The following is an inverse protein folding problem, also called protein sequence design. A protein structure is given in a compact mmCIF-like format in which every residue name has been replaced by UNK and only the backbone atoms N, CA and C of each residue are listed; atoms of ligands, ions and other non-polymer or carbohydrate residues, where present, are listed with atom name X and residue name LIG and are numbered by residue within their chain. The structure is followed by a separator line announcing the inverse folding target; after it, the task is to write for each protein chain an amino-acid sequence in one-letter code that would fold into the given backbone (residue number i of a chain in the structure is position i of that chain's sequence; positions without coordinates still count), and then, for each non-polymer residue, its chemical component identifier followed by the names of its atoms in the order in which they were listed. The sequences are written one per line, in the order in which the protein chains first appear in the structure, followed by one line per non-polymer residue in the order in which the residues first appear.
data_IF_852318855340
#
_entry.id   IF_852318855340
#
_cell.length_a   1.000
_cell.length_b   1.000
_cell.length_c   1.000
_cell.angle_alpha   90.00
_cell.angle_beta   90.00
_cell.angle_gamma   90.00
#
_symmetry.space_group_name_H-M   'P 1'
#
loop_
_entity.id
_entity.type
_entity.pdbx_description
1 polymer ?
#
# COMPACT_ATOMS: atom_id res chain seq x y z
N UNK A 1 15.54 0.40 7.50
CA UNK A 1 15.85 1.08 6.39
C UNK A 1 16.16 2.38 6.40
N UNK A 2 17.00 3.38 6.22
CA UNK A 2 16.92 4.76 6.53
C UNK A 2 16.57 5.05 5.20
N UNK A 3 15.67 5.35 4.75
CA UNK A 3 15.02 5.87 2.98
C UNK A 3 15.44 7.74 2.94
N UNK A 4 15.35 8.32 2.01
CA UNK A 4 15.73 9.62 1.98
C UNK A 4 14.40 10.26 2.07
N UNK A 5 13.86 11.24 2.27
CA UNK A 5 12.67 11.96 2.46
C UNK A 5 11.81 11.65 1.04
N UNK A 6 12.63 12.31 -0.08
CA UNK A 6 12.37 12.34 -1.31
C UNK A 6 11.63 11.02 -1.85
N UNK A 7 12.68 9.97 -1.86
CA UNK A 7 12.06 8.13 -1.78
C UNK A 7 10.71 7.90 -1.10
N UNK A 8 11.03 8.43 0.28
CA UNK A 8 9.77 8.29 1.16
C UNK A 8 8.58 8.42 0.63
N UNK A 9 8.49 10.40 0.00
CA UNK A 9 7.57 10.50 -0.39
C UNK A 9 6.73 9.92 -1.45
N UNK A 10 7.79 9.73 -2.74
CA UNK A 10 7.88 8.42 -4.04
C UNK A 10 7.45 7.10 -3.78
N UNK A 11 7.33 6.69 -2.87
CA UNK A 11 6.99 5.22 -2.77
C UNK A 11 5.53 5.29 -2.16
N UNK A 12 5.68 6.56 -1.28
CA UNK A 12 4.22 6.84 -0.50
C UNK A 12 2.66 7.07 -1.51
N UNK A 13 3.04 7.99 -2.76
CA UNK A 13 2.98 8.37 -3.37
C UNK A 13 2.42 6.95 -4.89
N UNK A 14 3.61 6.07 -4.75
CA UNK A 14 3.51 4.92 -5.83
C UNK A 14 2.43 4.39 -5.46
N UNK A 15 2.13 3.76 -3.73
CA UNK A 15 1.56 2.90 -2.87
C UNK A 15 -0.05 3.61 -3.24
N UNK A 16 -0.32 4.51 -3.14
CA UNK A 16 -1.61 5.41 -3.03
C UNK A 16 -1.92 5.44 -4.53
N UNK A 17 -1.23 5.57 -5.52
CA UNK A 17 -1.62 5.72 -6.84
C UNK A 17 -2.17 4.01 -6.99
N UNK A 18 -1.30 3.12 -6.54
CA UNK A 18 -1.52 1.97 -7.35
C UNK A 18 -3.00 1.27 -6.29
N UNK A 19 -3.16 1.99 -5.09
CA UNK A 19 -4.30 1.84 -4.18
C UNK A 19 -5.84 2.13 -4.73
N UNK A 20 -5.34 3.44 -5.55
CA UNK A 20 -6.73 4.41 -5.93
C UNK A 20 -7.31 3.63 -6.87
N UNK A 21 -7.00 2.19 -7.26
CA UNK A 21 -7.76 1.09 -7.97
C UNK A 21 -7.68 -0.35 -7.07
N UNK A 22 -8.15 -0.49 -5.75
CA UNK A 22 -8.01 -1.39 -5.04
C UNK A 22 -9.79 -1.80 -4.39
N UNK A 23 -9.92 -3.07 -4.23
CA UNK A 23 -11.18 -3.10 -3.34
C UNK A 23 -12.28 -3.07 -3.96
N UNK A 24 -12.13 -3.29 -5.78
CA UNK A 24 -13.31 -2.52 -6.59
C UNK A 24 -13.66 -0.88 -6.83
N UNK A 25 -12.42 -0.31 -6.21
CA UNK A 25 -13.24 1.04 -6.18
C UNK A 25 -12.42 1.94 -7.41
N UNK A 26 -12.81 2.99 -7.16
CA UNK A 26 -11.92 4.40 -8.54
C UNK A 26 -12.14 5.16 -7.68
N UNK A 27 -10.65 5.30 -7.20
CA UNK A 27 -10.99 6.88 -6.71
C UNK A 27 -10.39 7.59 -7.17
N UNK A 28 -9.72 8.26 -8.58
CA UNK A 28 -9.48 8.66 -9.85
C UNK A 28 -10.16 8.92 -10.62
N UNK A 29 -11.90 9.30 -10.63
CA UNK A 29 -12.27 9.10 -11.65
C UNK A 29 -12.79 10.31 -12.62
N UNK A 30 -12.03 10.79 -12.97
CA UNK A 30 -12.00 12.43 -13.48
C UNK A 30 -11.04 13.12 -12.83
N UNK A 31 -10.62 14.14 -13.76
CA UNK A 31 -8.89 15.19 -13.82
C UNK A 31 -9.61 15.69 -12.45
N UNK A 32 -10.34 16.35 -12.06
CA UNK A 32 -10.28 17.45 -10.60
C UNK A 32 -9.74 16.29 -9.33
N UNK A 33 -10.46 15.14 -9.20
CA UNK A 33 -10.03 14.23 -8.22
C UNK A 33 -8.18 13.69 -8.26
N UNK A 34 -7.79 13.50 -10.12
CA UNK A 34 -6.18 13.72 -10.21
C UNK A 34 -5.63 14.50 -9.73
N UNK A 35 -5.97 15.79 -9.69
CA UNK A 35 -5.66 17.10 -9.36
C UNK A 35 -5.14 17.11 -8.04
N UNK A 36 -6.19 16.69 -7.13
CA UNK A 36 -6.28 16.72 -5.81
C UNK A 36 -5.15 15.80 -5.51
N UNK A 37 -5.20 14.24 -5.99
CA UNK A 37 -4.49 13.02 -5.44
C UNK A 37 -2.81 14.26 -5.61
N UNK A 38 -2.77 14.49 -6.93
CA UNK A 38 -1.30 15.43 -6.88
C UNK A 38 -1.05 16.33 -5.56
N UNK A 39 -2.21 17.15 -5.74
CA UNK A 39 -1.71 17.85 -4.78
C UNK A 39 -1.84 17.82 -3.40
N UNK A 40 -2.38 16.60 -2.96
CA UNK A 40 -1.66 15.63 -1.52
C UNK A 40 -0.76 15.25 -1.44
N UNK A 41 -0.09 15.02 -2.81
CA UNK A 41 1.80 14.37 -2.79
C UNK A 41 2.41 15.30 -3.06
N UNK A 42 2.12 16.71 -2.94
CA UNK A 42 2.95 17.59 -3.79
C UNK A 42 3.55 17.71 -4.45
N UNK A 43 2.62 17.20 -5.48
CA UNK A 43 3.09 17.03 -6.97
C UNK A 43 3.78 18.18 -7.51
N UNK A 44 4.48 18.78 -7.64
CA UNK A 44 5.25 19.86 -8.60
C UNK A 44 5.01 20.19 -9.91
N UNK A 45 4.63 20.89 -10.61
CA UNK A 45 4.85 21.16 -12.07
C UNK A 45 3.22 21.42 -12.50
N UNK A 46 3.03 20.34 -13.61
CA UNK A 46 1.99 20.52 -14.29
C UNK A 46 0.18 21.10 -14.02
N UNK A 47 -0.10 22.49 -14.17
CA UNK A 47 -1.42 22.60 -13.65
C UNK A 47 -2.27 22.71 -14.94
N UNK A 48 -2.22 22.39 -15.79
CA UNK A 48 -3.32 21.78 -16.64
C UNK A 48 -3.29 20.66 -17.28
N UNK A 49 -3.79 19.79 -16.67
CA UNK A 49 -4.46 18.28 -16.60
C UNK A 49 -5.23 18.22 -17.53
N UNK A 50 -5.35 17.16 -18.53
CA UNK A 50 -6.29 16.71 -19.24
C UNK A 50 -6.86 15.43 -19.24
N UNK A 51 -8.02 14.87 -20.10
CA UNK A 51 -8.31 13.33 -19.84
C UNK A 51 -7.39 12.57 -20.39
N UNK A 52 -6.43 13.11 -21.01
CA UNK A 52 -5.33 12.48 -21.32
C UNK A 52 -3.92 11.83 -20.82
N UNK A 53 -4.12 12.61 -19.66
CA UNK A 53 -3.07 12.80 -18.47
C UNK A 53 -4.14 12.21 -17.31
N UNK A 54 -5.18 11.62 -17.05
CA UNK A 54 -5.97 11.00 -16.03
C UNK A 54 -5.80 9.23 -17.02
N UNK A 55 -5.87 9.06 -18.27
CA UNK A 55 -5.70 7.57 -18.59
C UNK A 55 -4.93 7.27 -18.86
N UNK A 56 -3.73 8.25 -19.08
CA UNK A 56 -2.20 7.90 -19.37
C UNK A 56 -1.26 7.06 -17.60
N UNK A 57 -1.85 8.16 -16.22
CA UNK A 57 -2.28 7.74 -15.06
C UNK A 57 -2.60 6.40 -14.77
N UNK A 58 -3.72 6.30 -15.07
CA UNK A 58 -4.42 5.09 -15.46
C UNK A 58 -4.13 3.71 -15.61
N UNK A 59 -3.56 4.06 -16.73
CA UNK A 59 -2.67 2.70 -17.53
C UNK A 59 -1.10 2.61 -16.67
N UNK A 60 -0.57 3.63 -15.62
CA UNK A 60 0.61 3.32 -15.09
C UNK A 60 0.45 2.40 -13.65
N UNK A 61 -1.26 2.66 -12.88
CA UNK A 61 -1.18 1.62 -12.00
C UNK A 61 -1.07 0.41 -12.42
N UNK A 62 -1.33 -0.53 -13.23
CA UNK A 62 -1.53 -1.89 -13.10
C UNK A 62 0.02 -2.08 -13.69
N UNK A 63 1.48 -1.43 -14.21
CA UNK A 63 1.97 -1.40 -14.54
C UNK A 63 3.20 -1.34 -13.05
N UNK A 64 2.58 -0.53 -12.28
CA UNK A 64 3.50 -0.31 -10.69
C UNK A 64 2.70 -1.44 -10.04
N UNK A 65 1.73 -1.60 -10.14
CA UNK A 65 0.99 -3.06 -9.53
C UNK A 65 1.87 -3.98 -9.52
N UNK A 66 2.36 -4.45 -11.18
CA UNK A 66 3.02 -5.68 -11.49
C UNK A 66 4.53 -5.55 -11.03
N UNK A 67 5.03 -4.67 -9.84
CA UNK A 67 6.33 -4.62 -9.71
C UNK A 67 5.56 -5.37 -7.75
N UNK A 68 5.05 -5.51 -7.35
CA UNK A 68 4.03 -5.94 -6.25
C UNK A 68 3.87 -7.99 -6.50
N UNK A 69 3.61 -7.96 -7.73
CA UNK A 69 3.05 -9.11 -8.30
C UNK A 69 3.75 -9.83 -8.82
N UNK A 70 5.15 -9.28 -8.72
CA UNK A 70 6.55 -10.21 -9.28
C UNK A 70 6.88 -11.49 -8.80
N UNK A 71 6.85 -12.64 -9.14
CA UNK A 71 7.29 -14.07 -9.00
C UNK A 71 9.07 -14.04 -8.47
N UNK A 72 9.77 -13.00 -8.92
CA UNK A 72 11.03 -13.23 -8.71
C UNK A 72 11.46 -11.78 -8.59
N UNK A 73 13.04 -11.37 -8.34
CA UNK A 73 13.28 -10.26 -8.48
C UNK A 73 13.89 -10.16 -10.15
N UNK A 74 13.88 -10.69 -10.77
CA UNK A 74 14.48 -10.50 -11.68
C UNK A 74 13.00 -9.83 -12.66
N UNK A 75 12.00 -10.17 -12.49
CA UNK A 75 11.01 -9.66 -12.96
C UNK A 75 10.64 -8.25 -12.49
N UNK A 76 10.42 -8.32 -11.15
CA UNK A 76 10.33 -7.00 -10.32
C UNK A 76 11.69 -5.97 -10.88
N UNK A 77 12.99 -5.63 -11.60
CA UNK A 77 13.34 -5.60 -11.75
C UNK A 77 13.61 -4.91 -13.46
N UNK A 78 13.04 -5.82 -14.30
CA UNK A 78 12.70 -6.01 -15.48
C UNK A 78 11.38 -5.10 -15.43
N UNK A 79 10.30 -4.53 -14.74
CA UNK A 79 9.44 -3.52 -14.59
C UNK A 79 9.88 -2.15 -14.36
N UNK A 80 10.61 -2.51 -13.40
CA UNK A 80 10.77 -0.81 -12.64
C UNK A 80 11.80 -0.81 -13.63
N UNK A 81 13.04 -1.42 -14.35
CA UNK A 81 13.69 -0.69 -15.74
C UNK A 81 12.97 -0.48 -16.86
N UNK A 82 11.99 -0.79 -16.86
CA UNK A 82 10.79 -0.59 -18.04
C UNK A 82 10.68 0.78 -18.05
N UNK A 83 10.49 1.07 -16.65
CA UNK A 83 9.10 2.55 -16.65
C UNK A 83 10.10 3.32 -16.36
N UNK A 84 11.24 3.31 -15.84
CA UNK A 84 12.36 3.98 -15.78
C UNK A 84 13.08 4.83 -16.96
N UNK A 85 12.96 3.87 -18.11
CA UNK A 85 14.07 4.00 -19.24
C UNK A 85 12.44 4.54 -20.13
N UNK A 86 11.30 4.20 -20.42
CA UNK A 86 10.06 4.77 -20.83
C UNK A 86 9.91 6.01 -20.50
N UNK A 87 10.03 6.32 -19.28
CA UNK A 87 10.18 7.96 -18.77
C UNK A 87 10.99 8.62 -19.07
N UNK A 88 12.07 8.47 -20.13
CA UNK A 88 13.74 8.74 -19.67
C UNK A 88 13.92 9.90 -18.76
N UNK A 89 13.55 8.89 -17.82
CA UNK A 89 14.78 9.75 -16.40
C UNK A 89 15.74 9.46 -16.74
N UNK A 90 16.15 10.87 -16.46
CA UNK A 90 17.66 11.66 -16.37
C UNK A 90 17.61 11.92 -15.04
N UNK A 91 18.37 11.61 -14.23
CA UNK A 91 18.63 12.29 -12.60
C UNK A 91 19.33 13.58 -12.70
N UNK A 92 18.48 14.76 -12.24
CA UNK A 92 19.10 15.95 -12.07
C UNK A 92 18.66 16.38 -10.31
N UNK A 93 20.04 17.28 -10.06
CA UNK A 93 20.00 17.58 -8.91
C UNK A 93 19.24 19.10 -8.53
N UNK A 94 18.06 19.33 -7.50
CA UNK A 94 17.60 20.53 -7.61
C UNK A 94 17.26 21.07 -6.27
N UNK A 95 16.65 22.61 -6.13
CA UNK A 95 16.70 22.88 -4.82
C UNK A 95 15.61 24.26 -5.06
N UNK A 96 14.47 23.62 -4.52
CA UNK A 96 12.85 24.08 -5.14
C UNK A 96 12.29 23.48 -3.91
N UNK A 97 10.61 24.21 -4.13
CA UNK A 97 10.07 23.84 -3.08
C UNK A 97 9.92 24.23 -1.53
N UNK A 98 11.23 24.07 -0.95
CA UNK A 98 11.17 24.23 0.16
C UNK A 98 11.57 23.22 0.57
N UNK A 99 11.78 21.88 0.01
CA UNK A 99 12.04 20.36 0.31
C UNK A 99 13.79 20.82 0.26
N UNK A 100 14.71 21.60 0.21
CA UNK A 100 16.04 21.65 0.36
C UNK A 100 16.78 20.58 -0.98
N UNK A 101 18.14 20.64 -1.05
CA UNK A 101 18.21 19.86 -2.15
C UNK A 101 17.89 18.38 -2.37
N UNK A 102 17.03 18.06 -3.38
CA UNK A 102 16.24 16.47 -4.19
C UNK A 102 16.44 16.10 -5.46
N UNK A 103 16.02 15.40 -5.83
CA UNK A 103 16.24 14.75 -7.21
C UNK A 103 15.18 15.02 -7.60
N UNK A 104 15.19 15.37 -8.99
CA UNK A 104 13.93 14.97 -10.18
C UNK A 104 14.62 14.49 -11.07
N UNK A 105 13.80 13.67 -11.91
CA UNK A 105 14.30 12.25 -12.83
C UNK A 105 13.63 12.91 -14.36
N UNK A 106 12.69 13.59 -14.19
CA UNK A 106 12.45 14.22 -15.47
C UNK A 106 12.18 15.95 -15.63
N UNK A 107 12.02 15.95 -17.20
CA UNK A 107 11.99 17.72 -17.12
C UNK A 107 10.99 18.00 -16.26
N UNK A 108 10.57 19.43 -16.00
CA UNK A 108 9.64 20.25 -15.69
C UNK A 108 8.10 20.06 -16.54
N UNK A 109 8.33 19.93 -17.73
CA UNK A 109 7.56 19.62 -19.16
C UNK A 109 7.04 18.58 -19.21
N UNK A 110 7.54 17.39 -18.77
CA UNK A 110 7.57 16.07 -18.92
C UNK A 110 5.96 15.59 -18.55
N UNK A 111 5.02 15.47 -19.00
CA UNK A 111 3.67 14.53 -18.66
C UNK A 111 4.19 14.06 -17.38
N UNK A 112 2.59 13.54 -16.84
CA UNK A 112 2.62 13.99 -15.59
C UNK A 112 2.61 12.30 -15.00
N UNK A 113 2.24 11.05 -15.91
CA UNK A 113 2.86 9.74 -15.89
C UNK A 113 4.04 9.46 -15.99
N UNK A 114 4.82 10.20 -17.06
CA UNK A 114 6.12 9.89 -17.09
C UNK A 114 6.58 10.45 -16.01
N UNK A 115 6.17 11.48 -15.13
CA UNK A 115 7.11 12.01 -13.77
C UNK A 115 6.75 11.06 -12.96
N UNK A 116 5.79 10.65 -12.94
CA UNK A 116 4.95 9.57 -11.55
C UNK A 116 5.52 8.12 -11.62
N UNK A 117 5.81 7.75 -13.04
CA UNK A 117 6.77 6.40 -12.91
C UNK A 117 8.07 6.49 -12.89
N UNK A 118 8.92 7.74 -13.35
CA UNK A 118 10.38 8.29 -13.16
C UNK A 118 10.40 7.85 -11.58
N UNK A 119 9.87 8.74 -10.84
CA UNK A 119 9.95 8.82 -9.39
C UNK A 119 9.41 7.95 -8.85
N UNK A 120 8.12 6.92 -8.72
CA UNK A 120 8.06 5.90 -8.72
C UNK A 120 9.16 4.59 -8.97
N UNK A 121 9.32 4.49 -10.10
CA UNK A 121 10.33 3.49 -10.40
C UNK A 121 12.09 3.53 -9.53
N UNK A 122 12.31 5.04 -9.80
CA UNK A 122 13.25 5.12 -8.83
C UNK A 122 13.29 4.84 -7.41
N UNK A 123 12.33 5.18 -6.59
CA UNK A 123 12.28 4.90 -5.58
C UNK A 123 11.82 3.95 -4.83
N UNK A 124 11.33 2.48 -6.01
CA UNK A 124 11.27 0.85 -6.13
C UNK A 124 12.55 0.69 -6.61
N UNK A 125 13.25 1.00 -7.43
CA UNK A 125 15.09 0.51 -7.63
C UNK A 125 15.49 0.24 -6.33
N UNK A 126 15.71 1.75 -5.72
CA UNK A 126 16.29 1.57 -4.28
C UNK A 126 15.66 0.68 -3.39
N UNK A 127 14.46 0.21 -3.04
CA UNK A 127 13.78 -0.80 -2.43
C UNK A 127 14.28 -1.89 -2.88
N UNK A 128 14.35 -2.20 -4.33
CA UNK A 128 14.58 -3.79 -4.55
C UNK A 128 16.68 -3.63 -4.34
N UNK A 129 16.70 -2.33 -4.05
CA UNK A 129 18.28 -2.39 -4.31
C UNK A 129 19.41 -3.13 -2.78
N UNK A 130 18.42 -1.95 -1.59
CA UNK A 130 18.50 -2.44 -0.68
C UNK A 130 18.02 -3.70 0.14
N UNK A 131 17.01 -3.60 0.06
CA UNK A 131 16.20 -5.08 0.56
C UNK A 131 15.51 -5.89 -0.08
N UNK A 132 15.59 -5.73 -1.45
CA UNK A 132 15.01 -6.82 -2.68
C UNK A 132 13.01 -6.76 -2.68
N UNK A 133 12.75 -7.56 -3.35
CA UNK A 133 11.05 -7.58 -3.07
C UNK A 133 10.47 -7.70 -1.88
N UNK A 134 11.16 -7.96 -0.56
CA UNK A 134 10.72 -8.70 0.76
C UNK A 134 9.93 -7.43 1.45
N UNK A 135 9.94 -6.41 1.03
CA UNK A 135 9.02 -5.01 1.57
C UNK A 135 8.47 -4.86 0.71
N UNK A 136 7.88 -4.97 -0.53
CA UNK A 136 6.88 -5.01 -1.37
C UNK A 136 5.96 -6.34 -1.23
N UNK A 137 4.27 -5.76 0.05
CA UNK A 137 3.89 -6.25 0.55
C UNK A 137 1.92 -5.81 -0.26
N UNK A 138 1.66 -7.43 -0.12
CA UNK A 138 0.42 -7.10 -0.46
C UNK A 138 -0.67 -7.10 1.24
N UNK A 139 -1.61 -6.15 1.30
CA UNK A 139 -2.50 -6.29 2.91
C UNK A 139 -2.95 -8.06 3.11
N UNK A 140 -2.88 -8.34 4.41
CA UNK A 140 -3.26 -9.63 4.53
C UNK A 140 -4.56 -10.06 5.12
N UNK A 141 -5.02 -9.21 5.21
CA UNK A 141 -6.60 -8.67 5.25
C UNK A 141 -7.55 -9.32 4.48
N UNK A 142 -8.66 -10.32 4.64
CA UNK A 142 -9.53 -10.89 3.89
C UNK A 142 -10.28 -9.72 3.01
N UNK A 143 -9.94 -10.27 1.55
CA UNK A 143 -11.00 -9.40 0.96
C UNK A 143 -10.17 -7.47 0.66
N UNK A 144 -8.90 -7.70 0.94
CA UNK A 144 -8.45 -6.41 1.12
C UNK A 144 -7.24 -6.36 -0.11
N UNK A 145 -7.01 -6.16 -1.37
CA UNK A 145 -6.21 -5.75 -2.55
C UNK A 145 -5.22 -4.96 -2.59
N UNK A 146 -5.26 -4.08 -1.16
CA UNK A 146 -4.60 -2.85 -1.04
C UNK A 146 -2.66 -3.24 -1.21
N UNK A 147 -2.08 -2.82 -1.51
CA UNK A 147 -0.47 -3.32 -1.24
C UNK A 147 0.03 -1.83 -0.17
N UNK A 148 1.72 -2.47 -0.17
CA UNK A 148 2.29 -1.52 0.42
C UNK A 148 4.21 -1.63 0.55
N UNK A 149 4.69 -0.64 1.06
CA UNK A 149 6.27 -0.82 1.38
C UNK A 149 6.40 -0.93 2.88
N UNK A 150 6.68 -2.40 3.37
CA UNK A 150 7.05 -2.29 4.65
C UNK A 150 8.19 -1.64 4.93
N UNK A 151 8.31 -0.47 5.88
CA UNK A 151 9.33 0.20 5.63
C UNK A 151 9.65 0.39 7.33
N UNK A 152 9.00 -0.63 8.20
CA UNK A 152 9.53 -1.29 9.57
C UNK A 152 10.92 -1.63 9.52
N UNK A 153 11.30 -1.65 10.68
CA UNK A 153 12.81 -2.15 10.99
C UNK A 153 12.63 -3.78 10.95
N UNK A 154 11.66 -4.48 11.72
CA UNK A 154 11.64 -5.83 11.37
C UNK A 154 10.92 -6.37 10.46
N UNK A 155 10.66 -5.25 9.71
CA UNK A 155 9.43 -6.04 8.30
C UNK A 155 8.67 -7.19 8.72
N UNK A 156 7.68 -6.60 9.90
CA UNK A 156 6.53 -7.22 10.56
C UNK A 156 5.49 -6.86 10.54
N UNK A 157 5.15 -5.84 9.34
CA UNK A 157 3.73 -5.10 9.17
C UNK A 157 3.28 -5.96 8.22
N UNK A 158 1.70 -6.29 8.49
CA UNK A 158 1.17 -7.55 7.74
C UNK A 158 -0.32 -6.68 7.19
N UNK A 159 -0.19 -5.84 7.32
CA UNK A 159 -1.89 -4.60 6.90
C UNK A 159 -1.34 -3.36 6.26
N UNK A 160 -2.19 -2.88 5.61
CA UNK A 160 -2.21 -1.56 4.88
C UNK A 160 -2.83 -0.45 5.52
N UNK A 161 -2.29 0.97 5.24
CA UNK A 161 -3.01 1.68 6.40
C UNK A 161 -4.56 1.84 5.51
N UNK A 162 -3.81 1.98 4.46
CA UNK A 162 -5.70 2.63 3.62
C UNK A 162 -7.16 2.16 4.04
N UNK A 163 -6.97 0.57 4.66
CA UNK A 163 -8.43 0.37 4.80
C UNK A 163 -8.20 0.28 6.47
N UNK A 164 -7.59 1.01 6.94
CA UNK A 164 -7.66 0.49 8.72
C UNK A 164 -7.49 -1.05 9.32
N UNK A 165 -7.18 -1.78 8.10
CA UNK A 165 -7.17 -3.08 8.02
C UNK A 165 -6.66 -3.95 9.26
N UNK A 166 -5.35 -3.43 9.64
CA UNK A 166 -4.62 -3.77 11.17
C UNK A 166 -5.76 -3.68 12.63
N UNK A 167 -6.69 -2.59 12.44
CA UNK A 167 -7.33 -2.95 13.60
C UNK A 167 -9.01 -3.30 13.36
N UNK A 168 -9.50 -3.45 12.18
CA UNK A 168 -9.96 -4.33 11.63
C UNK A 168 -10.00 -5.85 12.39
N UNK A 169 -8.63 -6.25 11.90
CA UNK A 169 -8.47 -7.64 12.66
C UNK A 169 -8.14 -7.69 13.92
N UNK A 170 -7.77 -6.77 14.52
CA UNK A 170 -7.38 -7.25 16.26
C UNK A 170 -8.95 -7.03 16.60
N UNK A 171 -9.66 -6.31 16.39
CA UNK A 171 -11.34 -6.40 16.84
C UNK A 171 -11.64 -7.57 16.12
N UNK A 172 -11.42 -7.90 15.23
CA UNK A 172 -12.63 -9.40 15.05
C UNK A 172 -11.67 -10.25 15.78
N UNK A 173 -10.63 -10.47 16.08
CA UNK A 173 -10.09 -11.69 16.54
C UNK A 173 -10.29 -11.64 18.16
N UNK A 174 -10.22 -10.10 18.16
CA UNK A 174 -10.45 -9.85 20.15
C UNK A 174 -12.41 -10.32 20.20
N UNK A 175 -13.44 -10.08 19.30
CA UNK A 175 -14.66 -10.78 19.44
C UNK A 175 -14.42 -12.50 19.22
N UNK A 176 -13.90 -12.73 18.51
CA UNK A 176 -13.91 -14.31 18.25
C UNK A 176 -13.28 -15.01 19.60
N UNK A 177 -12.29 -14.34 20.00
CA UNK A 177 -12.15 -14.79 21.30
C UNK A 177 -12.58 -14.91 22.67
N UNK A 178 -13.67 -13.66 22.74
CA UNK A 178 -14.93 -13.48 23.20
C UNK A 178 -15.71 -14.70 23.41
N UNK A 179 -16.44 -14.75 21.93
CA UNK A 179 -17.53 -15.86 21.86
C UNK A 179 -17.08 -16.98 22.13
N UNK A 180 -15.58 -17.63 21.92
CA UNK A 180 -14.97 -18.72 22.88
C UNK A 180 -15.43 -19.06 23.91
N UNK A 181 -14.98 -17.93 24.82
CA UNK A 181 -15.13 -18.28 25.97
C UNK A 181 -16.58 -18.30 26.72
N UNK A 182 -17.77 -18.00 25.86
CA UNK A 182 -18.92 -17.49 26.27
C UNK A 182 -19.44 -18.97 25.90
N UNK A 183 -18.97 -19.81 25.12
CA UNK A 183 -19.02 -21.17 24.38
C UNK A 183 -18.85 -22.67 25.21
N UNK A 184 -17.18 -21.91 25.72
CA UNK A 184 -16.60 -22.61 26.69
C UNK A 184 -17.57 -23.03 28.05
N UNK A 185 -17.88 -21.75 28.52
CA UNK A 185 -19.02 -21.44 30.10
C UNK A 185 -19.88 -21.98 30.20
N UNK A 186 -20.90 -22.12 28.23
CA UNK A 186 -22.20 -23.14 28.67
C UNK A 186 -21.96 -24.09 28.91
N UNK A 187 -20.85 -25.16 27.92
CA UNK A 187 -20.96 -26.46 28.23
C UNK A 187 -20.53 -26.77 29.47
N UNK A 188 -19.79 -25.94 30.35
CA UNK A 188 -19.67 -26.80 31.77
C UNK A 188 -21.11 -26.67 32.57
N UNK A 189 -21.80 -25.49 31.81
CA UNK A 189 -23.28 -25.67 33.08
C UNK A 189 -24.02 -26.82 33.31
N UNK A 190 -23.71 -27.92 32.28
CA UNK A 190 -24.81 -28.48 32.20
C UNK A 190 -24.74 -30.20 33.00
N UNK A 191 -23.48 -29.91 33.54
CA UNK A 191 -23.50 -31.36 34.39
C UNK A 191 -23.04 -31.26 35.92
N UNK A 192 -24.40 -30.96 36.11
CA UNK A 192 -24.86 -30.65 37.92
C UNK A 192 -25.80 -31.18 38.26
N UNK A 193 -26.88 -32.19 38.04
CA UNK A 193 -28.01 -31.94 38.30
C UNK A 193 -27.39 -33.31 39.96
N UNK A 194 -27.93 -32.78 40.89
CA UNK A 194 -27.97 -33.54 42.62
C UNK A 194 -29.11 -34.77 42.46
N UNK A 195 -28.48 -36.11 42.49
CA UNK A 195 -29.25 -36.99 42.56
C UNK A 195 -29.74 -36.97 44.37
N UNK A 196 -30.85 -36.87 44.31
CA UNK A 196 -31.88 -36.87 45.63
C UNK A 196 -31.74 -38.40 46.13
N UNK A 197 -31.01 -38.38 47.25
CA UNK A 197 -30.97 -39.46 48.17
C UNK A 197 -32.30 -39.54 48.62
N UNK A 198 -32.83 -40.68 48.44
CA UNK A 198 -34.36 -41.38 49.38
C UNK A 198 -33.76 -42.03 50.19
N UNK A 199 -33.80 -41.04 51.91
CA UNK A 199 -33.50 -42.36 52.82
C UNK A 199 -35.63 -42.99 52.49
N UNK A 200 -35.30 -44.14 52.98
CA UNK A 200 -35.96 -45.42 53.50
C UNK A 200 -36.26 -45.18 54.57
N UNK A 201 -37.44 -45.18 55.33
CA UNK A 201 -37.47 -45.77 56.70
C UNK A 201 -38.20 -46.99 57.01
N UNK A 202 -37.71 -47.70 57.70
CA UNK A 202 -38.21 -49.17 58.10
C UNK A 202 -37.43 -49.44 59.17
#
# INVERSE_FOLDING_TARGET
MHVAHDVARALTLAVDLVNSRANGGEALPDVPRLRAFLDEHDVSGSRSLSADDLEEVHALRPRLRAVWSARDMRTATAVVNGMVAEAGALPQLTDHDGFGCHLHFTAPSARVASRLGADAGMALAEVLREDGAARLRACEAPACEAVYVDLSRNRSRRYCDTGNCGNRQHVAAYRARLKSVDEAGADTGAAATPRRAERGRG
#
